data_IF_389687876525
#
_entry.id   IF_389687876525
#
_cell.length_a   1.000
_cell.length_b   1.000
_cell.length_c   1.000
_cell.angle_alpha   90.00
_cell.angle_beta   90.00
_cell.angle_gamma   90.00
#
_symmetry.space_group_name_H-M   'P 1'
#
loop_
_entity.id
_entity.type
_entity.pdbx_description
1 polymer ?
#
# COMPACT_ATOMS: atom_id res chain seq x y z
N UNK A 1 -34.00 -25.50 -52.14
CA UNK A 1 -33.95 -24.15 -51.71
C UNK A 1 -33.49 -24.57 -50.04
N UNK A 2 -32.89 -23.99 -49.59
CA UNK A 2 -32.32 -23.83 -47.98
C UNK A 2 -32.22 -22.37 -47.93
N UNK A 3 -33.35 -21.65 -47.08
CA UNK A 3 -33.31 -20.59 -46.64
C UNK A 3 -32.66 -19.99 -45.41
N UNK A 4 -31.21 -19.33 -45.76
CA UNK A 4 -30.65 -18.67 -44.56
C UNK A 4 -30.87 -17.77 -44.32
N UNK A 5 -32.05 -18.09 -42.87
CA UNK A 5 -32.34 -16.42 -41.67
C UNK A 5 -31.16 -16.36 -40.82
N UNK A 6 -30.66 -15.40 -41.34
CA UNK A 6 -30.40 -14.15 -40.62
C UNK A 6 -30.26 -13.48 -39.77
N UNK A 7 -29.61 -14.07 -38.93
CA UNK A 7 -30.11 -13.51 -37.10
C UNK A 7 -29.56 -12.35 -37.18
N UNK A 8 -29.76 -10.73 -36.81
CA UNK A 8 -29.03 -9.64 -36.67
C UNK A 8 -29.38 -9.46 -35.40
N UNK A 9 -28.67 -9.74 -34.31
CA UNK A 9 -28.31 -9.29 -32.61
C UNK A 9 -28.21 -7.77 -32.92
N UNK A 10 -28.60 -6.93 -32.28
CA UNK A 10 -28.87 -5.37 -32.44
C UNK A 10 -28.00 -5.17 -30.83
N UNK A 11 -27.24 -4.78 -30.60
CA UNK A 11 -26.22 -4.48 -30.06
C UNK A 11 -26.46 -3.07 -29.68
N UNK A 12 -27.44 -2.89 -28.17
CA UNK A 12 -28.08 -1.67 -27.20
C UNK A 12 -26.51 -0.75 -26.71
N UNK A 13 -26.02 0.00 -27.94
CA UNK A 13 -24.91 0.94 -27.45
C UNK A 13 -25.76 1.74 -26.18
N UNK A 14 -25.46 1.41 -24.90
CA UNK A 14 -26.29 2.32 -23.53
C UNK A 14 -24.91 3.51 -23.47
N UNK A 15 -25.34 4.51 -24.11
CA UNK A 15 -24.52 5.93 -23.77
C UNK A 15 -25.10 6.40 -22.38
N UNK A 16 -23.95 5.78 -21.37
CA UNK A 16 -23.87 7.00 -20.14
C UNK A 16 -24.12 8.04 -20.39
N UNK A 17 -25.34 9.19 -20.04
CA UNK A 17 -25.78 10.26 -19.63
C UNK A 17 -24.43 10.96 -19.29
N UNK A 18 -24.22 12.51 -20.19
CA UNK A 18 -22.89 12.75 -19.17
C UNK A 18 -23.58 13.30 -17.99
N UNK A 19 -22.51 13.53 -16.73
CA UNK A 19 -23.10 13.52 -15.59
C UNK A 19 -23.43 15.10 -15.02
N UNK A 20 -24.23 15.81 -14.44
CA UNK A 20 -24.89 16.93 -14.22
C UNK A 20 -23.74 18.26 -13.65
N UNK A 21 -23.71 19.29 -14.08
CA UNK A 21 -23.43 20.34 -13.36
C UNK A 21 -23.71 20.87 -12.47
N UNK A 22 -23.60 19.80 -11.51
CA UNK A 22 -24.16 20.23 -9.98
C UNK A 22 -23.30 19.98 -9.19
N UNK A 23 -24.27 20.23 -7.72
CA UNK A 23 -23.19 19.59 -6.68
C UNK A 23 -24.35 19.02 -5.84
N UNK A 24 -23.82 17.70 -5.36
CA UNK A 24 -24.50 16.19 -4.43
C UNK A 24 -23.66 16.60 -3.71
N UNK A 25 -24.68 16.75 -2.13
CA UNK A 25 -23.86 16.33 -0.71
C UNK A 25 -24.25 14.54 -0.56
N UNK A 26 -23.52 13.98 0.30
CA UNK A 26 -23.54 12.96 1.61
C UNK A 26 -23.39 13.24 2.68
N UNK A 27 -24.59 12.83 3.15
CA UNK A 27 -24.61 13.47 5.03
C UNK A 27 -25.09 11.84 5.19
N UNK A 28 -25.26 10.50 4.26
CA UNK A 28 -25.82 9.21 5.25
C UNK A 28 -25.47 8.92 3.31
N UNK A 29 -25.61 7.10 3.56
CA UNK A 29 -25.92 6.34 2.47
C UNK A 29 -27.08 6.36 1.86
N UNK A 30 -27.79 6.90 1.89
CA UNK A 30 -29.09 7.32 0.85
C UNK A 30 -29.09 8.39 0.20
N UNK A 31 -27.91 8.91 0.19
CA UNK A 31 -27.72 10.29 -0.51
C UNK A 31 -26.93 9.84 -1.30
N UNK A 32 -26.18 8.84 -1.43
CA UNK A 32 -24.80 8.34 -2.41
C UNK A 32 -25.63 8.41 -3.87
N UNK A 33 -26.90 7.88 -4.00
CA UNK A 33 -27.24 7.84 -5.62
C UNK A 33 -27.35 8.82 -6.10
N UNK A 34 -27.85 9.69 -5.82
CA UNK A 34 -28.18 11.17 -5.92
C UNK A 34 -27.10 11.97 -6.12
N UNK A 35 -25.95 11.84 -5.26
CA UNK A 35 -25.00 12.91 -5.55
C UNK A 35 -23.82 12.06 -6.33
N UNK A 36 -24.03 11.08 -6.50
CA UNK A 36 -23.22 10.46 -8.22
C UNK A 36 -23.61 11.10 -8.55
N UNK A 37 -24.91 11.45 -9.51
CA UNK A 37 -25.44 12.50 -10.52
C UNK A 37 -24.67 13.29 -10.65
N UNK A 38 -24.01 14.10 -9.99
CA UNK A 38 -23.30 15.55 -9.78
C UNK A 38 -21.64 15.51 -10.52
N UNK A 39 -20.94 16.20 -10.90
CA UNK A 39 -19.86 16.47 -11.32
C UNK A 39 -19.19 17.01 -9.91
N UNK A 40 -19.77 17.47 -8.61
CA UNK A 40 -19.27 17.91 -7.69
C UNK A 40 -19.74 17.07 -6.76
N UNK A 41 -18.87 16.59 -5.45
CA UNK A 41 -19.65 15.18 -5.02
C UNK A 41 -19.09 16.37 -3.24
N UNK A 42 -19.83 16.36 -2.38
CA UNK A 42 -19.67 16.61 -0.76
C UNK A 42 -20.18 15.95 -0.52
N UNK A 43 -19.15 15.45 0.67
CA UNK A 43 -18.89 14.70 2.51
C UNK A 43 -19.01 15.49 3.42
N UNK A 44 -20.48 15.42 3.90
CA UNK A 44 -20.44 15.57 5.19
C UNK A 44 -20.14 15.00 6.34
N UNK A 45 -20.33 15.30 7.71
CA UNK A 45 -20.13 13.94 8.46
C UNK A 45 -20.76 13.46 8.88
N UNK A 46 -20.79 12.14 8.88
CA UNK A 46 -21.74 11.09 9.31
C UNK A 46 -21.50 9.85 10.04
N UNK A 47 -21.91 8.70 10.22
CA UNK A 47 -21.42 7.53 10.73
C UNK A 47 -22.08 6.55 9.67
N UNK A 48 -21.51 5.48 9.07
CA UNK A 48 -21.75 4.15 7.85
C UNK A 48 -22.75 3.37 8.83
N UNK A 49 -23.66 3.33 8.59
CA UNK A 49 -24.05 2.08 9.56
C UNK A 49 -22.93 0.79 9.55
N UNK A 50 -22.75 0.26 10.85
CA UNK A 50 -21.90 -1.03 10.54
C UNK A 50 -22.51 -2.54 9.94
N UNK A 51 -21.39 -2.60 9.18
CA UNK A 51 -21.09 -3.82 8.18
C UNK A 51 -21.70 -3.35 6.81
N UNK A 52 -21.85 -2.18 6.58
CA UNK A 52 -22.13 -1.38 5.39
C UNK A 52 -20.92 -0.22 4.71
N UNK A 53 -20.42 -0.74 3.27
CA UNK A 53 -19.75 -0.30 2.62
C UNK A 53 -20.04 1.19 2.16
N UNK A 54 -19.43 2.26 2.64
CA UNK A 54 -19.52 3.50 2.13
C UNK A 54 -18.54 3.97 0.59
N UNK A 55 -19.26 3.46 -0.72
CA UNK A 55 -19.07 3.26 -2.21
C UNK A 55 -19.59 4.40 -2.65
N UNK A 56 -18.77 5.21 -3.74
CA UNK A 56 -18.53 6.47 -4.46
C UNK A 56 -18.34 5.98 -5.71
N UNK A 57 -18.91 5.71 -6.49
CA UNK A 57 -18.78 5.42 -8.57
C UNK A 57 -18.91 6.88 -9.01
N UNK A 58 -17.81 7.72 -9.11
CA UNK A 58 -17.79 9.11 -9.13
C UNK A 58 -17.78 9.33 -11.05
N UNK A 59 -18.59 9.84 -11.16
CA UNK A 59 -18.83 10.52 -12.97
C UNK A 59 -17.16 10.75 -13.03
N UNK A 60 -16.93 10.36 -14.70
CA UNK A 60 -15.37 11.23 -14.92
C UNK A 60 -15.61 12.62 -14.98
N UNK A 61 -14.08 12.40 -14.14
CA UNK A 61 -13.94 14.41 -13.77
C UNK A 61 -14.32 14.99 -12.98
N UNK A 62 -15.15 14.06 -11.89
CA UNK A 62 -15.98 14.67 -10.50
C UNK A 62 -14.71 14.79 -9.38
N UNK A 63 -15.37 15.87 -9.32
CA UNK A 63 -14.63 16.86 -7.78
C UNK A 63 -15.87 15.86 -6.80
N UNK A 64 -14.79 15.16 -5.51
CA UNK A 64 -15.19 14.58 -4.24
C UNK A 64 -14.53 15.61 -3.66
N UNK A 65 -15.38 16.25 -2.32
CA UNK A 65 -14.56 16.85 -1.11
C UNK A 65 -15.27 16.01 -0.17
N UNK A 66 -14.71 16.10 1.07
CA UNK A 66 -14.56 15.63 2.56
C UNK A 66 -14.56 17.82 2.83
N UNK A 67 -16.18 17.42 3.78
CA UNK A 67 -16.42 18.62 4.59
C UNK A 67 -16.84 18.14 5.96
N UNK A 68 -16.75 17.00 6.36
CA UNK A 68 -16.47 16.51 7.76
C UNK A 68 -16.06 15.52 8.28
N UNK A 69 -16.00 14.93 9.04
CA UNK A 69 -15.29 13.56 9.43
C UNK A 69 -16.46 12.21 9.06
N UNK A 70 -15.50 11.42 8.95
CA UNK A 70 -16.68 10.11 8.59
C UNK A 70 -16.37 8.60 9.61
N UNK A 71 -17.20 8.40 10.09
CA UNK A 71 -17.22 7.32 11.25
C UNK A 71 -17.78 6.06 10.77
N UNK A 72 -16.66 5.10 10.80
CA UNK A 72 -17.39 3.67 10.36
C UNK A 72 -18.17 3.11 11.38
N UNK A 73 -19.13 2.79 11.23
CA UNK A 73 -19.59 1.42 12.24
C UNK A 73 -19.02 0.30 12.77
N UNK A 74 -18.94 -0.07 13.98
CA UNK A 74 -18.34 -1.53 14.30
C UNK A 74 -19.07 -3.03 13.62
N UNK A 75 -18.31 -4.02 13.35
CA UNK A 75 -19.08 -5.34 13.03
C UNK A 75 -18.26 -5.88 12.48
N UNK A 76 -17.81 -7.34 12.81
CA UNK A 76 -16.68 -7.92 12.23
C UNK A 76 -17.36 -8.65 11.07
N UNK A 77 -17.08 -8.12 9.53
CA UNK A 77 -16.96 -8.62 8.59
C UNK A 77 -16.34 -8.33 7.41
N UNK A 78 -15.98 -8.82 6.18
CA UNK A 78 -14.56 -8.65 5.52
C UNK A 78 -14.49 -7.22 5.04
N UNK A 79 -15.62 -6.65 4.88
CA UNK A 79 -15.07 -5.35 4.34
C UNK A 79 -15.38 -5.15 2.56
N UNK A 80 -15.19 -3.89 2.65
CA UNK A 80 -14.17 -2.73 2.17
C UNK A 80 -14.88 -1.89 3.00
N UNK A 81 -14.46 -1.12 3.67
CA UNK A 81 -14.99 0.24 4.75
C UNK A 81 -15.53 1.30 3.80
N UNK A 82 -14.52 1.67 2.88
CA UNK A 82 -14.79 2.51 1.93
C UNK A 82 -14.13 1.92 0.50
N UNK A 83 -14.99 2.62 -0.82
CA UNK A 83 -15.15 2.38 -1.78
C UNK A 83 -14.91 3.97 -2.62
N UNK A 84 -14.08 4.13 -3.65
CA UNK A 84 -13.97 4.74 -4.77
C UNK A 84 -13.70 4.91 -5.74
N UNK A 85 -15.08 4.83 -6.93
CA UNK A 85 -14.12 4.79 -8.51
C UNK A 85 -14.50 5.68 -9.33
N UNK A 86 -13.95 5.57 -10.79
CA UNK A 86 -14.12 6.63 -11.52
C UNK A 86 -13.14 7.27 -12.31
N UNK A 87 -13.13 7.79 -13.31
CA UNK A 87 -12.07 8.23 -13.92
C UNK A 87 -12.08 9.51 -14.29
N UNK A 88 -10.21 10.00 -13.79
CA UNK A 88 -10.05 11.19 -13.75
C UNK A 88 -10.79 12.05 -12.57
N UNK A 89 -10.75 11.46 -11.41
CA UNK A 89 -11.34 11.80 -10.29
C UNK A 89 -10.16 12.86 -9.62
N UNK A 90 -10.99 13.97 -8.88
CA UNK A 90 -10.14 15.05 -7.91
C UNK A 90 -10.58 14.58 -6.38
N UNK A 91 -9.87 13.78 -5.67
CA UNK A 91 -10.64 13.94 -4.49
C UNK A 91 -9.59 14.72 -3.67
N UNK A 92 -10.61 15.58 -2.53
CA UNK A 92 -10.19 16.22 -1.34
C UNK A 92 -10.52 16.05 -0.16
N UNK A 93 -9.57 15.19 0.18
CA UNK A 93 -9.95 15.00 2.06
C UNK A 93 -9.89 16.01 2.91
N UNK A 94 -9.47 17.26 2.48
CA UNK A 94 -9.65 18.75 3.07
C UNK A 94 -9.09 18.46 4.41
N UNK A 95 -8.05 17.42 5.08
CA UNK A 95 -7.45 17.29 6.75
C UNK A 95 -8.12 16.65 7.08
N UNK A 96 -9.87 16.25 7.23
CA UNK A 96 -11.08 15.81 7.89
C UNK A 96 -10.28 14.29 7.88
N UNK A 97 -11.01 13.13 8.66
CA UNK A 97 -10.43 12.29 9.15
C UNK A 97 -12.10 10.85 8.61
N UNK A 98 -11.52 9.87 8.51
CA UNK A 98 -12.21 8.78 8.00
C UNK A 98 -11.90 7.90 9.28
N UNK A 99 -12.60 7.28 9.82
CA UNK A 99 -12.07 6.88 11.37
C UNK A 99 -13.02 5.27 11.45
N UNK A 100 -11.70 4.42 11.02
CA UNK A 100 -12.44 2.40 11.08
C UNK A 100 -11.97 2.15 12.28
N UNK A 101 -11.91 2.87 13.36
CA UNK A 101 -12.28 2.51 14.70
C UNK A 101 -11.93 1.09 14.83
N UNK A 102 -10.43 0.88 14.77
CA UNK A 102 -9.51 -0.09 14.37
C UNK A 102 -9.58 -0.72 16.05
N UNK A 103 -9.29 0.24 17.08
CA UNK A 103 -9.27 0.10 18.61
C UNK A 103 -10.52 -1.07 18.63
N UNK A 104 -11.38 -1.28 18.34
CA UNK A 104 -12.68 -2.59 18.78
C UNK A 104 -12.41 -3.22 17.83
N UNK A 105 -11.29 -3.72 17.12
CA UNK A 105 -10.91 -4.54 16.60
C UNK A 105 -9.76 -5.29 16.23
N UNK A 106 -9.27 -4.75 16.96
CA UNK A 106 -7.77 -5.38 17.42
C UNK A 106 -7.15 -5.58 18.67
N UNK A 107 -6.98 -7.21 17.99
CA UNK A 107 -6.35 -8.31 18.95
C UNK A 107 -4.79 -8.63 18.89
N UNK A 108 -4.17 -8.29 18.52
CA UNK A 108 -2.98 -8.51 18.19
C UNK A 108 -2.68 -9.49 17.33
N UNK A 109 -3.41 -10.21 16.84
CA UNK A 109 -3.27 -11.65 15.52
C UNK A 109 -3.55 -10.70 14.12
N UNK A 110 -3.84 -9.53 13.85
CA UNK A 110 -4.25 -9.25 12.46
C UNK A 110 -5.37 -10.43 11.67
N UNK A 111 -4.50 -10.43 10.39
CA UNK A 111 -5.36 -11.70 9.38
C UNK A 111 -5.61 -12.90 9.78
N UNK A 112 -5.10 -13.51 11.26
CA UNK A 112 -4.84 -14.68 11.98
C UNK A 112 -6.21 -14.72 13.03
N UNK A 113 -6.12 -13.33 13.33
CA UNK A 113 -7.20 -13.01 14.48
C UNK A 113 -8.62 -13.23 14.05
N UNK A 114 -9.42 -12.45 14.57
CA UNK A 114 -11.03 -12.07 14.01
C UNK A 114 -11.17 -11.68 12.71
N UNK A 115 -12.67 -11.70 12.67
CA UNK A 115 -12.84 -10.99 11.16
C UNK A 115 -12.28 -9.44 11.21
N UNK A 116 -12.13 -8.80 10.44
CA UNK A 116 -11.68 -7.24 10.16
C UNK A 116 -12.07 -7.27 8.74
N UNK A 117 -12.62 -6.07 9.20
CA UNK A 117 -13.10 -5.73 7.31
C UNK A 117 -11.51 -4.82 6.86
N UNK A 118 -11.61 -5.35 5.88
CA UNK A 118 -10.21 -4.50 4.86
C UNK A 118 -10.34 -4.74 3.29
N UNK A 119 -10.06 -4.11 2.51
CA UNK A 119 -9.03 -3.12 2.95
C UNK A 119 -10.03 -1.93 3.72
N UNK A 120 -8.94 -1.21 4.40
CA UNK A 120 -10.16 0.06 5.08
C UNK A 120 -10.72 1.24 3.86
N UNK A 121 -9.94 1.52 2.68
CA UNK A 121 -9.95 2.16 1.44
C UNK A 121 -9.55 1.75 0.59
N UNK A 122 -10.70 1.24 -0.59
CA UNK A 122 -10.40 1.02 -1.78
C UNK A 122 -10.32 1.86 -2.87
N UNK A 123 -9.50 2.19 -3.18
CA UNK A 123 -9.25 3.05 -4.19
C UNK A 123 -9.10 2.43 -5.55
N UNK A 124 -10.10 2.49 -6.69
CA UNK A 124 -10.24 2.13 -8.27
C UNK A 124 -10.52 3.42 -8.86
N UNK A 125 -9.72 4.14 -8.73
CA UNK A 125 -9.95 5.82 -9.34
C UNK A 125 -8.95 6.24 -10.14
N UNK A 126 -8.73 6.53 -11.31
CA UNK A 126 -7.81 7.29 -11.58
C UNK A 126 -8.10 9.17 -11.10
N UNK A 127 -6.95 9.72 -10.94
CA UNK A 127 -6.82 11.15 -10.98
C UNK A 127 -5.92 11.09 -9.81
N UNK A 128 -6.22 11.96 -8.97
CA UNK A 128 -5.65 12.70 -7.73
C UNK A 128 -6.43 12.30 -6.61
N UNK A 129 -6.08 11.85 -5.50
CA UNK A 129 -7.03 11.21 -4.01
C UNK A 129 -5.61 12.08 -3.31
N UNK A 130 -6.32 13.10 -2.16
CA UNK A 130 -5.33 14.19 -1.27
C UNK A 130 -5.76 14.10 -0.19
N UNK A 131 -4.71 14.52 0.77
CA UNK A 131 -5.34 15.44 2.06
C UNK A 131 -6.32 15.35 2.98
N UNK A 132 -6.08 13.38 2.91
CA UNK A 132 -7.21 12.91 4.14
C UNK A 132 -6.41 12.31 5.18
N UNK A 133 -6.90 12.25 6.75
CA UNK A 133 -6.81 11.33 7.65
C UNK A 133 -7.56 9.87 7.49
N UNK A 134 -6.66 9.05 7.45
CA UNK A 134 -7.46 7.89 7.59
C UNK A 134 -6.82 7.02 9.15
N UNK A 135 -8.12 6.99 10.23
CA UNK A 135 -7.51 6.83 11.44
C UNK A 135 -8.15 5.52 11.88
N UNK A 136 -7.14 4.71 12.36
CA UNK A 136 -7.83 3.02 13.27
C UNK A 136 -8.05 2.18 12.19
N UNK A 137 -7.44 1.78 10.81
CA UNK A 137 -7.46 1.12 10.12
C UNK A 137 -7.46 -0.74 10.82
N UNK A 138 -8.78 -1.08 10.71
CA UNK A 138 -9.10 -2.29 11.43
C UNK A 138 -8.21 -3.53 10.79
N UNK A 139 -7.85 -3.04 9.90
CA UNK A 139 -6.38 -4.18 9.27
C UNK A 139 -5.74 -3.42 8.08
N UNK A 140 -5.30 -4.22 6.91
CA UNK A 140 -4.48 -3.53 6.12
C UNK A 140 -5.47 -1.89 5.73
N UNK A 141 -4.76 -0.26 5.31
CA UNK A 141 -5.29 0.44 5.27
C UNK A 141 -6.05 0.59 3.31
N UNK A 142 -4.65 0.95 2.75
CA UNK A 142 -5.22 1.19 1.47
C UNK A 142 -4.97 0.19 0.32
N UNK A 143 -5.77 -0.32 -0.61
CA UNK A 143 -5.68 -1.14 -1.37
C UNK A 143 -6.14 -0.34 -3.22
N UNK A 144 -5.48 -0.65 -4.24
CA UNK A 144 -5.61 0.63 -5.12
C UNK A 144 -5.99 -0.70 -6.55
N UNK A 145 -6.90 -0.19 -7.32
CA UNK A 145 -7.26 -1.06 -7.97
C UNK A 145 -7.56 -0.17 -9.60
N UNK A 146 -6.50 1.24 -9.36
CA UNK A 146 -6.56 1.85 -10.64
C UNK A 146 -6.07 1.42 -11.78
N UNK A 147 -7.01 1.76 -13.11
CA UNK A 147 -6.94 1.42 -14.92
C UNK A 147 -5.77 2.56 -15.57
N UNK A 148 -5.74 3.59 -14.51
CA UNK A 148 -4.79 4.79 -15.30
C UNK A 148 -4.03 5.67 -14.04
N UNK A 149 -3.44 6.23 -14.54
CA UNK A 149 -2.17 7.17 -13.05
C UNK A 149 -3.55 7.44 -12.23
N UNK A 150 -3.08 7.49 -10.96
CA UNK A 150 -3.15 7.95 -10.01
C UNK A 150 -1.75 8.63 -9.28
N UNK A 151 -2.12 9.41 -8.89
CA UNK A 151 -1.74 10.45 -7.42
C UNK A 151 -2.03 10.68 -6.41
N UNK A 152 -1.62 10.06 -4.86
CA UNK A 152 -2.00 9.73 -3.97
C UNK A 152 -0.77 11.11 -3.14
N UNK A 153 -1.62 11.96 -2.63
CA UNK A 153 -0.76 12.90 -1.73
C UNK A 153 -1.13 13.27 -0.46
N UNK A 154 -0.25 13.75 0.55
CA UNK A 154 -0.63 14.68 1.86
C UNK A 154 -1.60 13.57 2.92
N UNK A 155 -1.56 12.18 2.36
CA UNK A 155 -2.75 11.33 3.33
C UNK A 155 -1.81 11.24 4.59
N UNK A 156 -2.58 10.81 5.64
CA UNK A 156 -1.87 10.64 6.80
C UNK A 156 -3.27 9.16 7.22
N UNK A 157 -1.93 8.10 7.18
CA UNK A 157 -1.97 7.13 8.41
C UNK A 157 -2.14 6.96 9.41
N UNK A 158 -2.89 7.20 10.24
CA UNK A 158 -2.93 7.15 11.92
C UNK A 158 -2.98 5.85 12.53
N UNK A 159 -2.66 5.06 12.19
CA UNK A 159 -2.73 3.74 13.41
C UNK A 159 -1.74 3.77 14.67
N UNK A 160 -1.56 4.64 15.56
CA UNK A 160 -0.72 4.72 16.31
C UNK A 160 -1.41 4.13 17.56
N UNK A 161 -2.77 4.61 18.05
CA UNK A 161 -3.41 3.85 18.94
C UNK A 161 -3.16 2.38 18.93
N UNK A 162 -2.89 1.55 17.91
CA UNK A 162 -2.59 -0.04 17.92
C UNK A 162 -1.45 -0.26 18.60
N UNK A 163 0.09 0.97 18.49
CA UNK A 163 1.00 0.32 19.15
C UNK A 163 1.20 0.26 20.71
N UNK A 164 0.33 0.50 21.33
CA UNK A 164 -0.43 0.00 22.84
C UNK A 164 -0.92 -1.53 22.90
N UNK A 165 -0.35 -2.36 23.94
CA UNK A 165 -0.88 -3.36 24.03
C UNK A 165 -2.96 -3.27 24.68
N UNK A 166 -3.58 -4.07 23.84
CA UNK A 166 -4.80 -4.16 24.60
C UNK A 166 -5.20 -5.47 25.61
N UNK A 167 -6.60 -5.46 26.13
CA UNK A 167 -6.78 -6.55 26.53
C UNK A 167 -6.86 -8.45 26.22
N UNK A 168 -7.19 -7.95 24.57
CA UNK A 168 -6.69 -9.20 24.06
C UNK A 168 -5.45 -9.57 23.26
N UNK A 169 -4.79 -8.34 23.50
CA UNK A 169 -3.40 -8.77 22.41
C UNK A 169 -2.03 -9.17 23.31
N UNK A 170 -2.32 -9.77 24.23
CA UNK A 170 -1.35 -10.88 24.99
C UNK A 170 -0.11 -10.16 25.53
N UNK A 171 -0.29 -8.45 25.42
CA UNK A 171 0.82 -7.72 25.81
C UNK A 171 1.76 -7.23 24.56
N UNK A 172 1.29 -7.34 23.44
CA UNK A 172 1.65 -7.07 21.79
C UNK A 172 0.79 -6.04 21.72
N UNK A 173 1.41 -5.14 20.67
CA UNK A 173 0.41 -4.08 20.30
C UNK A 173 -0.43 -4.90 20.19
N UNK A 174 -1.64 -3.80 19.69
CA UNK A 174 -2.64 -4.27 19.62
C UNK A 174 -3.21 -4.83 18.08
N UNK A 175 -2.90 -3.40 17.33
CA UNK A 175 -2.76 -3.43 15.71
C UNK A 175 -1.53 -4.36 15.22
N UNK A 176 -1.99 -4.94 14.46
CA UNK A 176 -1.51 -5.96 12.92
C UNK A 176 -1.85 -6.28 11.93
N UNK A 177 -1.10 -6.25 11.11
CA UNK A 177 -1.43 -6.46 9.54
C UNK A 177 -2.20 -4.82 8.88
N UNK A 178 -1.51 -4.07 9.41
CA UNK A 178 -2.30 -2.65 9.37
C UNK A 178 -1.53 -1.67 8.58
N UNK A 179 -1.11 -2.50 7.22
CA UNK A 179 -0.18 -2.07 6.21
C UNK A 179 -1.33 -0.45 5.44
N UNK A 180 -0.25 0.38 5.51
CA UNK A 180 -0.36 1.52 5.13
C UNK A 180 -1.28 1.53 3.44
N UNK A 181 -0.19 0.86 3.11
CA UNK A 181 -0.46 1.04 1.19
C UNK A 181 -0.22 -0.37 0.92
N UNK A 182 -1.14 -0.79 0.10
CA UNK A 182 -0.70 -2.23 -0.43
C UNK A 182 -1.05 -2.13 -1.96
N UNK A 183 -0.35 -2.33 -3.36
CA UNK A 183 -0.01 -1.90 -4.24
C UNK A 183 0.20 -2.90 -4.97
N UNK A 184 -0.96 -2.92 -5.93
CA UNK A 184 -0.86 -4.48 -6.76
C UNK A 184 -1.47 -3.88 -8.37
N UNK A 185 -1.30 -2.53 -8.65
CA UNK A 185 -1.25 -1.98 -9.73
C UNK A 185 0.19 -1.41 -9.90
N UNK A 186 -0.22 -0.28 -11.42
CA UNK A 186 0.90 0.10 -12.60
C UNK A 186 0.23 1.80 -11.82
N UNK A 187 1.29 2.81 -12.59
CA UNK A 187 1.15 3.92 -12.94
C UNK A 187 0.41 5.16 -11.68
N UNK A 188 1.67 5.16 -10.64
CA UNK A 188 1.06 4.81 -9.55
C UNK A 188 2.02 5.80 -8.63
N UNK A 189 1.73 7.19 -8.14
CA UNK A 189 2.73 7.80 -7.18
C UNK A 189 1.69 7.93 -6.37
N UNK A 190 2.66 7.79 -5.05
CA UNK A 190 2.38 7.66 -3.89
C UNK A 190 3.46 9.61 -3.05
N UNK A 191 3.17 10.66 -2.32
CA UNK A 191 3.48 11.42 -1.83
C UNK A 191 3.55 12.44 -1.18
N UNK A 192 4.49 12.87 -0.36
CA UNK A 192 4.08 13.47 1.12
C UNK A 192 3.47 13.23 1.75
N UNK A 193 2.80 12.01 2.58
CA UNK A 193 2.65 11.33 3.15
C UNK A 193 2.67 10.82 4.45
N UNK A 194 2.43 10.30 5.53
CA UNK A 194 2.84 10.28 6.74
C UNK A 194 1.55 8.89 7.16
N UNK A 195 2.65 7.83 7.83
CA UNK A 195 2.24 6.36 8.04
C UNK A 195 2.41 5.96 9.27
N UNK A 196 1.60 6.34 10.03
CA UNK A 196 2.11 5.21 11.76
C UNK A 196 0.91 4.00 11.67
N UNK A 197 1.76 2.90 12.06
CA UNK A 197 1.37 1.97 11.73
C UNK A 197 1.97 0.74 12.19
N UNK A 198 1.54 -0.85 12.02
CA UNK A 198 1.91 -2.03 12.79
C UNK A 198 2.65 -3.19 11.84
N UNK A 199 2.29 -2.55 10.45
CA UNK A 199 3.42 -3.64 9.23
C UNK A 199 3.77 -2.19 8.14
N UNK A 200 4.20 -3.26 6.92
CA UNK A 200 4.72 -2.27 5.86
C UNK A 200 3.70 -1.02 5.88
N UNK A 201 4.65 0.19 5.84
CA UNK A 201 3.95 1.34 5.39
C UNK A 201 3.91 1.08 3.37
N UNK A 202 4.44 0.75 3.01
CA UNK A 202 4.45 0.29 1.59
C UNK A 202 4.37 -0.90 1.42
N UNK A 203 3.60 -1.72 0.80
CA UNK A 203 3.83 -3.21 0.08
C UNK A 203 3.64 -3.74 -1.35
N UNK A 204 4.74 -3.36 -2.07
CA UNK A 204 4.65 -3.64 -3.36
C UNK A 204 4.08 -5.32 -3.76
N UNK A 205 3.25 -5.32 -4.26
CA UNK A 205 3.02 -7.17 -4.21
C UNK A 205 2.96 -7.43 -6.22
N UNK A 206 2.08 -6.31 -7.33
CA UNK A 206 2.38 -6.19 -8.30
C UNK A 206 2.49 -4.99 -8.68
N UNK A 207 3.21 -4.79 -10.20
CA UNK A 207 2.75 -3.63 -11.10
C UNK A 207 3.85 -3.16 -11.78
N UNK A 208 3.77 -2.03 -12.43
CA UNK A 208 5.20 -1.34 -12.83
C UNK A 208 4.96 0.06 -12.91
N UNK A 209 5.90 1.10 -12.99
CA UNK A 209 5.86 2.45 -12.64
C UNK A 209 5.22 3.15 -12.20
N UNK A 210 5.68 2.86 -10.42
CA UNK A 210 5.40 3.07 -8.89
C UNK A 210 6.22 4.32 -8.41
N UNK A 211 6.06 5.39 -7.93
CA UNK A 211 6.68 6.19 -6.99
C UNK A 211 5.98 6.45 -5.79
N UNK A 212 7.26 6.17 -5.34
CA UNK A 212 6.55 6.47 -3.25
C UNK A 212 8.21 7.16 -3.01
N UNK A 213 7.67 8.43 -2.92
CA UNK A 213 8.26 9.67 -2.47
C UNK A 213 8.15 10.73 -1.29
N UNK A 214 9.24 10.88 -0.55
CA UNK A 214 8.82 12.25 0.73
C UNK A 214 7.50 11.39 1.44
N UNK A 215 7.52 10.48 1.66
CA UNK A 215 7.04 9.96 2.79
C UNK A 215 7.29 9.46 4.00
N UNK A 216 7.15 9.55 5.06
CA UNK A 216 7.69 9.20 6.76
C UNK A 216 6.88 8.14 7.11
N UNK A 217 7.38 6.94 7.26
CA UNK A 217 6.88 6.21 8.11
C UNK A 217 7.63 5.22 9.52
N UNK A 218 6.44 5.40 10.39
CA UNK A 218 6.95 5.27 11.46
C UNK A 218 6.56 3.58 12.39
N UNK A 219 7.32 3.06 13.56
CA UNK A 219 6.40 1.94 13.58
C UNK A 219 6.18 0.73 13.21
N UNK A 220 6.03 0.73 11.84
CA UNK A 220 5.83 -0.38 11.02
C UNK A 220 7.13 -1.35 10.16
N UNK A 221 6.94 -2.29 9.72
CA UNK A 221 7.47 -2.69 9.14
C UNK A 221 8.67 -2.08 7.73
N UNK A 222 8.44 -1.28 7.88
CA UNK A 222 9.36 -0.20 6.85
C UNK A 222 8.85 -0.27 5.39
N UNK A 223 9.48 -0.11 4.18
CA UNK A 223 9.28 0.39 2.74
C UNK A 223 9.19 -1.25 2.29
N UNK A 224 8.63 -1.96 1.56
CA UNK A 224 8.66 -3.60 0.80
C UNK A 224 7.96 -3.54 -0.25
N UNK A 225 8.94 -4.22 -0.63
CA UNK A 225 8.49 -4.84 -2.57
C UNK A 225 7.87 -6.21 -2.05
N UNK A 226 6.54 -6.68 -2.12
CA UNK A 226 6.03 -8.03 -1.84
C UNK A 226 5.32 -8.01 -0.47
N UNK A 227 4.78 -8.88 -0.11
CA UNK A 227 5.64 -10.52 -0.88
C UNK A 227 5.12 -10.96 -1.91
N UNK A 228 6.17 -11.40 -2.77
CA UNK A 228 5.86 -11.56 -4.35
C UNK A 228 5.53 -13.29 -4.26
N UNK A 229 4.55 -13.78 -4.63
CA UNK A 229 3.95 -14.57 -5.04
C UNK A 229 4.00 -14.91 -6.73
N UNK A 230 3.24 -16.27 -7.38
CA UNK A 230 3.87 -16.81 -8.46
C UNK A 230 3.08 -15.83 -9.47
N UNK A 231 4.02 -15.85 -10.58
CA UNK A 231 2.84 -15.27 -11.93
C UNK A 231 3.18 -13.74 -11.79
N UNK A 232 3.52 -12.97 -10.65
CA UNK A 232 3.48 -11.59 -11.34
C UNK A 232 4.73 -11.04 -11.43
N UNK A 233 5.10 -9.56 -11.78
CA UNK A 233 5.76 -8.91 -12.20
C UNK A 233 5.58 -7.62 -11.17
N UNK A 234 7.13 -6.83 -10.96
CA UNK A 234 6.75 -5.81 -10.02
C UNK A 234 8.12 -5.20 -10.77
N UNK A 235 8.48 -3.75 -11.47
CA UNK A 235 9.23 -3.13 -12.20
C UNK A 235 9.00 -1.95 -12.32
N UNK A 236 9.76 -0.97 -12.27
CA UNK A 236 9.96 0.39 -12.43
C UNK A 236 9.66 1.17 -11.53
N UNK A 237 10.59 1.01 -10.10
CA UNK A 237 9.82 1.17 -8.87
C UNK A 237 10.78 2.49 -8.19
N UNK A 238 10.51 3.43 -8.02
CA UNK A 238 11.52 4.25 -7.23
C UNK A 238 10.87 4.54 -6.29
N UNK A 239 11.76 4.96 -5.37
CA UNK A 239 11.49 5.00 -3.43
C UNK A 239 12.66 6.24 -3.50
N UNK A 240 11.98 7.39 -3.39
CA UNK A 240 12.60 8.52 -3.28
C UNK A 240 12.51 9.26 -2.04
N UNK A 241 13.50 9.77 -1.63
CA UNK A 241 13.66 11.08 -0.66
C UNK A 241 12.68 11.03 0.89
N UNK A 242 12.44 8.84 1.40
CA UNK A 242 11.15 8.91 2.11
C UNK A 242 12.41 8.86 3.31
N UNK A 243 11.37 8.83 4.80
CA UNK A 243 12.25 8.93 6.06
C UNK A 243 10.97 7.36 7.02
N UNK A 244 12.27 6.73 7.50
CA UNK A 244 11.69 5.58 7.85
C UNK A 244 11.85 5.39 9.07
N UNK A 245 11.33 5.68 10.03
CA UNK A 245 11.75 5.67 11.60
C UNK A 245 11.34 4.91 12.30
N UNK A 246 12.10 3.58 13.50
CA UNK A 246 11.98 3.14 14.24
C UNK A 246 10.74 1.88 13.95
N UNK A 247 11.11 1.66 12.46
CA UNK A 247 10.72 0.30 11.76
C UNK A 247 11.10 -1.12 12.38
N UNK A 248 10.84 -2.53 12.02
CA UNK A 248 11.90 -3.43 12.05
C UNK A 248 12.29 -3.57 10.51
N UNK A 249 12.19 -3.33 9.67
CA UNK A 249 12.72 -3.34 8.09
C UNK A 249 13.00 -1.69 8.20
N UNK A 250 14.12 -1.25 7.17
CA UNK A 250 14.26 0.04 6.57
C UNK A 250 13.65 -0.13 5.21
N UNK A 251 14.37 -1.19 3.97
CA UNK A 251 14.10 -1.14 2.79
C UNK A 251 13.86 -2.62 2.76
N UNK A 252 13.01 -3.65 1.83
CA UNK A 252 12.49 -5.11 2.18
C UNK A 252 12.33 -5.20 0.67
N UNK A 253 12.70 -6.13 0.16
CA UNK A 253 12.44 -6.88 -0.99
C UNK A 253 12.06 -8.64 -0.18
N UNK A 254 10.67 -8.82 -0.57
CA UNK A 254 10.47 -10.30 0.03
C UNK A 254 10.00 -10.96 -0.85
N UNK A 255 10.33 -12.63 -1.58
CA UNK A 255 9.61 -12.91 -2.04
C UNK A 255 8.83 -14.65 -1.86
N UNK A 256 7.90 -15.14 -2.52
CA UNK A 256 7.44 -16.58 -1.52
C UNK A 256 8.64 -17.48 -2.09
N UNK A 257 8.99 -18.21 -0.93
CA UNK A 257 9.77 -19.34 -1.11
C UNK A 257 9.52 -20.75 -2.25
N UNK A 258 7.94 -20.56 -2.32
CA UNK A 258 7.84 -21.26 -3.50
C UNK A 258 7.10 -20.93 -4.86
N UNK A 259 7.20 -19.42 -4.45
CA UNK A 259 6.60 -18.87 -5.81
C UNK A 259 7.66 -18.75 -7.14
N UNK A 260 6.69 -19.00 -8.13
CA UNK A 260 7.44 -19.15 -9.57
C UNK A 260 6.95 -18.12 -10.64
N UNK A 261 7.64 -18.19 -11.38
CA UNK A 261 7.17 -17.18 -12.65
C UNK A 261 7.15 -16.17 -12.82
N UNK A 262 8.24 -15.74 -11.51
CA UNK A 262 7.78 -13.70 -11.28
C UNK A 262 9.08 -13.07 -11.09
N UNK A 263 8.72 -11.73 -11.32
CA UNK A 263 10.33 -10.70 -11.79
C UNK A 263 9.71 -9.08 -10.80
N UNK A 264 10.94 -9.59 -10.26
CA UNK A 264 11.06 -7.75 -9.12
C UNK A 264 12.50 -7.41 -10.09
N UNK A 265 12.58 -6.50 -10.87
CA UNK A 265 13.28 -5.41 -11.70
C UNK A 265 13.15 -3.91 -11.49
N UNK A 266 14.23 -3.29 -12.04
CA UNK A 266 14.47 -1.94 -11.43
C UNK A 266 13.47 -0.99 -10.26
N UNK A 267 14.24 -1.37 -8.96
CA UNK A 267 13.27 -1.26 -7.98
C UNK A 267 15.26 -0.18 -7.45
N UNK A 268 14.78 1.51 -7.80
CA UNK A 268 15.40 2.47 -7.20
C UNK A 268 15.31 3.38 -6.03
N UNK A 269 16.38 3.47 -5.18
CA UNK A 269 16.49 3.76 -4.10
C UNK A 269 17.14 5.27 -4.44
N UNK A 270 16.90 6.28 -3.56
CA UNK A 270 17.70 7.38 -3.61
C UNK A 270 17.20 8.72 -2.91
N UNK A 271 17.80 9.19 -1.86
CA UNK A 271 17.89 9.91 -0.64
C UNK A 271 16.97 9.47 0.31
N UNK A 272 17.05 8.51 0.57
CA UNK A 272 15.99 7.88 1.83
C UNK A 272 17.47 8.14 3.05
N UNK A 273 15.92 8.17 4.27
CA UNK A 273 17.11 7.71 5.14
C UNK A 273 15.79 6.78 5.95
N UNK A 274 16.64 6.15 6.83
CA UNK A 274 16.10 4.88 7.74
C UNK A 274 17.02 4.89 8.93
N UNK A 275 15.95 5.29 10.41
CA UNK A 275 16.38 5.21 11.93
C UNK A 275 16.05 4.57 12.79
N UNK A 276 16.70 3.60 13.48
CA UNK A 276 16.21 2.96 14.85
C UNK A 276 15.54 1.39 13.95
N UNK A 277 15.72 1.49 12.98
CA UNK A 277 15.55 0.02 11.99
C UNK A 277 15.87 -1.02 13.67
N UNK A 278 14.94 -2.45 14.11
CA UNK A 278 14.79 -3.04 14.99
C UNK A 278 15.94 -4.80 14.30
N UNK A 279 15.32 -5.11 13.29
CA UNK A 279 15.35 -6.09 12.97
C UNK A 279 16.62 -6.13 11.81
N UNK A 280 16.55 -5.39 10.29
CA UNK A 280 17.26 -4.90 9.59
C UNK A 280 17.00 -3.88 8.70
N UNK A 281 18.58 -3.21 8.45
CA UNK A 281 18.52 -2.29 7.83
C UNK A 281 17.83 -2.07 6.41
N UNK A 282 19.03 -2.74 5.28
CA UNK A 282 18.48 -3.73 4.27
C UNK A 282 18.30 -5.17 4.28
N UNK A 283 16.98 -5.54 4.30
CA UNK A 283 17.03 -7.12 3.28
C UNK A 283 16.17 -7.32 2.19
N UNK A 284 16.65 -8.46 1.95
CA UNK A 284 16.25 -9.11 0.24
C UNK A 284 16.10 -10.42 0.05
N UNK A 285 15.11 -11.23 0.70
CA UNK A 285 14.73 -12.07 1.18
C UNK A 285 13.78 -13.11 0.26
N UNK A 286 14.42 -14.14 -0.52
CA UNK A 286 13.75 -15.07 -1.36
C UNK A 286 13.08 -16.15 -0.41
N UNK A 287 12.54 -16.08 1.29
CA UNK A 287 12.66 -17.55 2.05
C UNK A 287 11.24 -17.29 2.39
N UNK A 288 10.45 -16.07 2.33
CA UNK A 288 9.18 -15.55 2.52
C UNK A 288 8.01 -16.97 2.45
N UNK A 289 7.50 -17.33 3.47
CA UNK A 289 6.98 -16.98 4.90
C UNK A 289 8.49 -16.80 6.28
N UNK A 290 8.91 -17.59 5.75
CA UNK A 290 10.67 -17.87 6.70
C UNK A 290 11.63 -16.57 6.70
N UNK A 291 12.03 -15.91 7.27
CA UNK A 291 13.09 -14.95 7.41
C UNK A 291 14.63 -15.39 7.27
N UNK A 292 15.09 -15.36 6.14
CA UNK A 292 16.54 -16.30 5.89
C UNK A 292 16.40 -17.55 6.28
N UNK A 293 15.41 -18.09 5.55
CA UNK A 293 15.28 -19.09 5.38
C UNK A 293 15.97 -20.13 4.24
N UNK A 294 15.66 -21.34 3.93
CA UNK A 294 15.87 -21.86 2.23
C UNK A 294 15.35 -20.73 1.11
N UNK A 295 16.11 -20.28 0.82
CA UNK A 295 15.69 -19.12 -0.20
C UNK A 295 15.08 -19.82 -1.87
N UNK A 296 13.92 -19.11 -2.40
CA UNK A 296 13.56 -19.93 -3.31
C UNK A 296 14.13 -19.67 -4.69
N UNK A 297 13.97 -20.20 -5.93
CA UNK A 297 14.35 -19.82 -7.33
C UNK A 297 13.83 -19.59 -8.43
N UNK A 298 12.64 -19.18 -7.99
CA UNK A 298 11.17 -18.96 -9.45
C UNK A 298 10.56 -17.67 -8.99
N UNK A 299 11.69 -16.82 -8.44
CA UNK A 299 11.38 -15.12 -8.95
C UNK A 299 12.97 -14.79 -8.95
N UNK A 300 12.74 -14.36 -10.52
CA UNK A 300 13.87 -13.24 -11.04
C UNK A 300 14.13 -12.25 -9.96
N UNK A 301 15.37 -11.46 -9.63
CA UNK A 301 15.30 -10.67 -8.87
C UNK A 301 16.35 -9.58 -9.82
N UNK A 302 16.25 -8.65 -10.32
CA UNK A 302 17.69 -7.70 -11.06
C UNK A 302 17.31 -6.38 -11.16
N UNK A 303 18.25 -5.38 -11.24
CA UNK A 303 18.94 -4.42 -11.38
C UNK A 303 18.11 -3.64 -9.81
N UNK A 304 18.52 -3.72 -8.60
CA UNK A 304 18.06 -2.88 -7.61
C UNK A 304 19.60 -2.09 -7.23
N UNK A 305 19.03 -0.89 -7.30
CA UNK A 305 20.14 0.04 -7.15
C UNK A 305 19.66 1.11 -5.95
N UNK A 306 20.95 1.71 -5.26
CA UNK A 306 21.16 2.77 -4.03
C UNK A 306 21.62 3.84 -4.51
N UNK A 307 21.34 4.44 -5.33
CA UNK A 307 21.98 5.58 -6.43
C UNK A 307 21.66 7.16 -4.81
N UNK A 308 22.42 7.93 -5.01
CA UNK A 308 22.42 9.33 -4.31
C UNK A 308 23.18 8.75 -2.92
N UNK A 309 22.18 9.68 -1.87
CA UNK A 309 22.53 8.86 -0.60
C UNK A 309 21.53 8.82 0.09
N UNK A 310 21.77 7.05 0.35
CA UNK A 310 20.47 6.66 1.37
C UNK A 310 21.04 6.03 2.79
N UNK A 311 20.90 6.51 3.76
CA UNK A 311 21.06 6.44 4.86
C UNK A 311 20.23 6.02 5.82
N UNK A 312 21.71 4.68 6.48
CA UNK A 312 20.15 3.58 7.29
C UNK A 312 21.04 3.34 8.32
N UNK A 313 20.36 3.29 9.68
CA UNK A 313 21.29 2.88 11.13
C UNK A 313 20.14 2.17 11.48
N UNK A 314 20.36 1.25 12.17
CA UNK A 314 19.89 -0.04 12.59
C UNK A 314 20.42 -0.07 14.44
N UNK A 315 19.45 -0.28 14.82
CA UNK A 315 19.76 -0.95 16.39
C UNK A 315 20.48 -1.82 16.76
N UNK A 316 20.96 -1.81 18.18
CA UNK A 316 22.50 -2.84 18.27
C UNK A 316 22.27 -4.19 18.43
N UNK A 317 21.09 -4.53 17.87
CA UNK A 317 20.77 -5.74 18.01
C UNK A 317 20.26 -6.25 16.46
N UNK A 318 20.52 -5.47 15.67
CA UNK A 318 19.56 -5.59 14.21
C UNK A 318 20.94 -6.07 14.10
N UNK A 319 20.62 -6.18 12.01
CA UNK A 319 21.79 -6.39 10.76
C UNK A 319 21.66 -5.27 9.77
N UNK A 320 22.48 -4.60 9.54
CA UNK A 320 22.71 -3.94 8.44
C UNK A 320 22.25 -4.35 7.04
N UNK A 321 22.68 -5.13 6.90
CA UNK A 321 22.14 -5.90 5.34
C UNK A 321 22.58 -7.19 5.24
N UNK A 322 21.13 -7.91 4.81
CA UNK A 322 21.13 -8.91 4.39
C UNK A 322 20.54 -9.20 3.51
N UNK A 323 20.78 -10.27 2.61
CA UNK A 323 20.90 -10.63 0.90
C UNK A 323 20.88 -12.34 1.28
N UNK A 324 19.61 -12.46 0.94
CA UNK A 324 19.44 -14.22 0.89
C UNK A 324 18.90 -14.58 -0.39
N UNK A 325 19.42 -14.89 -1.36
CA UNK A 325 18.78 -14.96 -2.83
C UNK A 325 18.77 -16.62 -3.17
N UNK A 326 18.32 -17.12 -3.65
CA UNK A 326 18.25 -18.49 -4.11
C UNK A 326 19.10 -18.35 -5.52
N UNK A 327 19.66 -19.39 -5.44
CA UNK A 327 20.88 -20.03 -6.58
C UNK A 327 20.55 -19.33 -7.92
N UNK A 328 21.28 -18.33 -8.62
CA UNK A 328 20.87 -17.93 -9.74
C UNK A 328 19.62 -17.24 -10.33
N UNK A 329 19.09 -16.84 -8.76
CA UNK A 329 17.45 -16.15 -9.11
C UNK A 329 17.37 -14.89 -8.61
N UNK A 330 19.26 -14.39 -8.22
CA UNK A 330 19.19 -12.70 -8.51
C UNK A 330 20.29 -12.86 -9.88
N UNK A 331 20.23 -11.70 -10.28
CA UNK A 331 20.80 -11.64 -11.54
C UNK A 331 21.24 -10.18 -12.16
N UNK A 332 22.71 -9.67 -12.69
CA UNK A 332 23.05 -8.74 -13.49
C UNK A 332 23.74 -7.67 -11.97
N UNK A 333 23.92 -6.58 -12.46
CA UNK A 333 24.62 -5.74 -11.47
C UNK A 333 24.12 -5.25 -10.76
N UNK A 334 24.14 -4.93 -9.56
CA UNK A 334 23.65 -3.87 -8.81
C UNK A 334 24.39 -2.89 -8.22
N UNK A 335 24.26 -1.81 -8.14
CA UNK A 335 24.74 -0.16 -7.99
C UNK A 335 24.53 -0.23 -6.46
N UNK A 336 25.37 -0.20 -5.76
CA UNK A 336 25.05 0.09 -4.20
C UNK A 336 25.46 1.33 -3.89
N UNK A 337 26.45 1.78 -4.59
CA UNK A 337 27.61 2.96 -3.99
C UNK A 337 26.56 4.26 -3.53
N UNK A 338 25.36 4.46 -3.45
CA UNK A 338 24.81 5.43 -2.44
C UNK A 338 24.45 5.01 -1.09
N UNK A 339 24.36 3.31 -0.71
CA UNK A 339 23.78 3.02 0.18
C UNK A 339 24.82 3.34 1.30
N UNK A 340 24.44 3.93 2.45
CA UNK A 340 25.46 4.04 3.99
C UNK A 340 24.94 2.99 5.01
N UNK A 341 25.18 2.76 5.51
CA UNK A 341 24.66 1.83 6.95
C UNK A 341 25.61 2.22 8.11
N UNK A 342 24.94 2.01 9.49
CA UNK A 342 25.37 1.87 10.59
C UNK A 342 24.67 1.41 11.54
N UNK A 343 25.00 0.98 12.64
CA UNK A 343 24.71 0.34 14.10
C UNK A 343 25.06 -1.32 14.21
N UNK A 344 24.36 -1.71 14.82
CA UNK A 344 23.83 -3.16 14.76
C UNK A 344 25.12 -4.02 14.78
N UNK A 345 24.62 -5.11 13.90
CA UNK A 345 26.17 -6.48 12.69
C UNK A 345 25.79 -5.97 11.85
N UNK A 346 26.78 -6.50 10.92
CA UNK A 346 26.69 -6.15 9.37
C UNK A 346 25.82 -6.77 8.75
N UNK A 347 25.41 -7.89 8.99
CA UNK A 347 25.17 -9.21 8.12
C UNK A 347 25.43 -9.89 7.38
N UNK A 348 24.99 -10.53 6.75
CA UNK A 348 25.25 -11.18 5.15
C UNK A 348 24.94 -10.83 3.83
N UNK A 349 25.59 -10.74 2.76
CA UNK A 349 25.43 -11.05 1.54
C UNK A 349 25.45 -12.29 0.72
N UNK A 350 24.89 -13.11 -0.05
CA UNK A 350 24.64 -14.47 -0.70
C UNK A 350 25.09 -13.99 -1.76
N UNK A 351 24.88 -12.93 -2.46
CA UNK A 351 24.85 -12.31 -3.78
C UNK A 351 26.10 -11.48 -4.51
N UNK A 352 26.75 -11.42 -5.39
CA UNK A 352 28.07 -11.56 -5.84
C UNK A 352 28.18 -10.35 -6.62
N UNK A 353 27.15 -9.86 -7.45
CA UNK A 353 26.58 -9.13 -8.27
C UNK A 353 26.29 -7.51 -7.73
N UNK A 354 26.56 -7.00 -6.45
CA UNK A 354 26.42 -5.93 -5.67
C UNK A 354 27.74 -5.65 -6.00
N UNK A 355 27.83 -4.29 -6.69
CA UNK A 355 28.56 -2.83 -6.68
C UNK A 355 28.74 -1.97 -5.59
N UNK A 356 29.98 -1.08 -5.72
CA UNK A 356 30.04 0.09 -4.97
C UNK A 356 29.40 0.20 -3.15
N UNK A 357 29.46 -1.48 -3.09
CA UNK A 357 28.99 -1.74 -1.23
C UNK A 357 29.88 -2.74 -1.09
N UNK A 358 30.31 -2.75 0.25
CA UNK A 358 30.96 -4.14 1.25
C UNK A 358 30.22 -3.94 2.51
N UNK A 359 29.34 -5.12 3.24
CA UNK A 359 29.58 -5.37 4.47
C UNK A 359 31.01 -5.38 5.42
#
# INVERSE_FOLDING_TARGET
MISTLALFTLASVVFASPARRCTGTISSLDDVSSAVECTTININSFTVPAGETFSISAPAGATVNVLGNVTFGYKAWAGPLFELSGTGITFNGNGYTFNGQGDQYWDGLGSSGSTKPHPMMKISSSGTFTNLIVKNSPQQCFSFGNDATLMVSKVTVDNSDGNSANGLSNGKPAGHNTDGFDVSVSDLTIEDSTVINQDDCLAINKGSNIVFQRNSCTSGHGISIGSITSDVTVSNVQILDNTVKNNAQGFRIKTDASATGSTVSGIYYSGNTATGCTDYGVIIDQSYPSTLGKAGTGVTISNVTFAGTNTVSVASGADEVEVNCGSGACTGTWNWSGLKVSGGSAGSINYSGITGFTI
#
